data_IF_902257474104
#
_entry.id   IF_902257474104
#
_cell.length_a   1.000
_cell.length_b   1.000
_cell.length_c   1.000
_cell.angle_alpha   90.00
_cell.angle_beta   90.00
_cell.angle_gamma   90.00
#
_symmetry.space_group_name_H-M   'P 1'
#
loop_
_entity.id
_entity.type
_entity.pdbx_description
1 polymer ?
#
# COMPACT_ATOMS: atom_id res chain seq x y z
N UNK A 1 9.50 5.45 -1.84
CA UNK A 1 9.68 6.20 -2.79
C UNK A 1 9.73 6.07 -4.53
N UNK A 2 10.33 4.96 -4.68
CA UNK A 2 10.52 4.31 -5.70
C UNK A 2 8.88 4.57 -6.71
N UNK A 3 7.82 3.64 -6.02
CA UNK A 3 6.64 3.68 -6.45
C UNK A 3 5.78 4.61 -6.75
N UNK A 4 5.81 6.12 -6.00
CA UNK A 4 5.11 6.82 -5.89
C UNK A 4 6.08 8.18 -6.98
N UNK A 5 7.04 8.06 -6.87
CA UNK A 5 7.89 8.79 -8.05
C UNK A 5 8.28 8.08 -9.53
N UNK A 6 7.79 7.00 -9.80
CA UNK A 6 8.11 6.22 -10.70
C UNK A 6 9.10 5.78 -10.86
N UNK A 7 10.52 5.87 -10.16
CA UNK A 7 11.48 5.22 -10.76
C UNK A 7 11.37 3.71 -10.77
N UNK A 8 12.14 3.17 -11.86
CA UNK A 8 12.36 1.88 -11.97
C UNK A 8 13.31 1.64 -11.55
N UNK A 9 13.62 0.61 -10.70
CA UNK A 9 14.44 -0.56 -10.08
C UNK A 9 14.26 -2.11 -10.40
N UNK A 10 15.15 -2.68 -10.89
CA UNK A 10 15.50 -4.09 -11.25
C UNK A 10 16.01 -4.98 -9.94
N UNK A 11 15.31 -5.97 -9.72
CA UNK A 11 16.48 -6.99 -8.43
C UNK A 11 16.44 -8.56 -9.76
N UNK A 12 17.22 -9.09 -9.46
CA UNK A 12 17.24 -10.91 -9.61
C UNK A 12 16.41 -11.25 -8.56
N UNK A 13 15.51 -11.71 -9.01
CA UNK A 13 14.38 -12.52 -8.02
C UNK A 13 14.58 -14.03 -8.61
N UNK A 14 15.29 -14.68 -6.96
CA UNK A 14 15.89 -15.81 -7.72
C UNK A 14 15.02 -17.08 -6.54
N UNK A 15 13.92 -16.72 -5.95
CA UNK A 15 13.11 -17.88 -5.43
C UNK A 15 12.83 -18.57 -5.79
N UNK A 16 12.79 -19.14 -7.07
CA UNK A 16 12.55 -20.65 -7.36
C UNK A 16 13.66 -21.16 -8.31
N UNK A 17 14.84 -20.62 -8.31
CA UNK A 17 16.17 -21.00 -9.50
C UNK A 17 16.98 -21.84 -8.24
N UNK A 18 17.15 -23.25 -9.09
CA UNK A 18 17.77 -24.04 -9.04
C UNK A 18 19.44 -23.94 -8.99
N UNK A 19 20.34 -25.03 -7.98
CA UNK A 19 21.73 -24.58 -7.78
C UNK A 19 22.77 -24.25 -9.36
N UNK A 20 21.92 -25.06 -9.91
CA UNK A 20 22.68 -25.51 -11.68
C UNK A 20 21.74 -23.89 -12.06
N UNK A 21 20.53 -23.53 -12.48
CA UNK A 21 20.26 -22.53 -13.26
C UNK A 21 21.34 -21.33 -12.49
N UNK A 22 21.56 -21.08 -11.19
CA UNK A 22 21.93 -19.63 -10.65
C UNK A 22 23.79 -20.16 -10.57
N UNK A 23 24.13 -20.87 -11.48
CA UNK A 23 25.28 -21.35 -11.53
C UNK A 23 26.14 -21.22 -13.09
N UNK A 24 24.47 -20.93 -14.18
CA UNK A 24 24.60 -20.79 -15.50
C UNK A 24 24.78 -19.84 -15.79
N UNK A 25 24.85 -18.76 -14.91
CA UNK A 25 25.23 -17.58 -15.37
C UNK A 25 26.26 -16.53 -14.48
N UNK A 26 27.36 -16.39 -15.03
CA UNK A 26 28.26 -16.06 -14.49
C UNK A 26 28.13 -14.44 -13.44
N UNK A 27 27.39 -13.61 -14.23
CA UNK A 27 26.86 -12.59 -13.91
C UNK A 27 25.82 -12.49 -12.68
N UNK A 28 24.47 -13.73 -12.55
CA UNK A 28 23.90 -14.00 -11.27
C UNK A 28 25.20 -14.62 -10.54
N UNK A 29 26.10 -15.85 -10.48
CA UNK A 29 26.73 -16.63 -9.65
C UNK A 29 27.71 -15.50 -8.89
N UNK A 30 28.38 -14.03 -9.53
CA UNK A 30 29.01 -13.43 -8.85
C UNK A 30 28.21 -12.43 -8.41
N UNK A 31 27.20 -12.03 -8.56
CA UNK A 31 25.80 -11.13 -7.64
C UNK A 31 25.63 -11.78 -6.34
N UNK A 32 25.37 -12.99 -6.43
CA UNK A 32 25.26 -13.98 -5.53
C UNK A 32 26.00 -14.05 -4.46
N UNK A 33 27.05 -13.96 -4.86
CA UNK A 33 29.29 -14.23 -4.03
C UNK A 33 28.97 -13.06 -3.70
N UNK A 34 29.03 -11.87 -4.20
CA UNK A 34 28.91 -10.94 -3.24
C UNK A 34 27.92 -10.58 -2.33
N UNK A 35 26.44 -10.78 -2.35
CA UNK A 35 25.74 -10.73 -1.35
C UNK A 35 26.11 -11.68 -0.17
N UNK A 36 26.70 -13.11 -0.15
CA UNK A 36 27.15 -13.69 0.18
C UNK A 36 28.71 -13.07 1.35
N UNK A 37 29.46 -12.53 0.48
CA UNK A 37 30.53 -11.88 1.22
C UNK A 37 30.07 -10.50 2.02
N UNK A 38 29.21 -9.88 1.40
CA UNK A 38 28.36 -8.72 2.33
C UNK A 38 27.92 -9.28 4.08
N UNK A 39 26.70 -10.35 3.68
CA UNK A 39 26.66 -10.60 4.57
C UNK A 39 27.18 -11.18 5.72
N UNK A 40 28.24 -12.23 5.24
CA UNK A 40 29.44 -12.48 6.39
C UNK A 40 30.03 -11.47 6.88
N UNK A 41 30.52 -10.77 6.34
CA UNK A 41 31.26 -9.10 6.85
C UNK A 41 30.05 -8.15 8.02
N UNK A 42 28.90 -8.45 7.87
CA UNK A 42 27.62 -8.04 9.13
C UNK A 42 28.24 -8.23 10.33
N UNK A 43 28.34 -7.08 10.64
CA UNK A 43 27.95 -6.92 12.54
C UNK A 43 26.82 -7.41 12.98
N UNK A 44 25.99 -7.78 12.22
CA UNK A 44 24.81 -8.51 12.76
C UNK A 44 24.62 -9.84 12.54
N UNK A 45 24.33 -10.67 13.79
CA UNK A 45 23.93 -12.21 13.51
C UNK A 45 22.98 -12.58 12.60
N UNK A 46 21.99 -12.08 12.73
CA UNK A 46 21.03 -12.14 11.83
C UNK A 46 21.03 -12.40 10.23
N UNK A 47 22.12 -11.03 9.97
CA UNK A 47 22.48 -10.81 8.60
C UNK A 47 23.66 -11.88 7.80
N UNK A 48 24.36 -12.41 9.06
CA UNK A 48 25.17 -13.82 8.78
C UNK A 48 24.65 -14.53 8.60
N UNK A 49 23.59 -15.32 9.56
CA UNK A 49 22.65 -16.66 8.95
C UNK A 49 22.26 -16.28 7.56
N UNK A 50 21.92 -15.45 7.01
CA UNK A 50 21.35 -15.49 5.59
C UNK A 50 22.66 -15.73 4.61
N UNK A 51 23.35 -15.40 4.54
CA UNK A 51 24.81 -15.71 3.76
C UNK A 51 24.70 -17.02 3.42
N UNK A 52 24.42 -18.10 4.45
CA UNK A 52 23.89 -19.32 3.89
C UNK A 52 22.96 -20.08 2.25
N UNK A 53 22.08 -18.60 2.29
CA UNK A 53 20.88 -18.37 1.19
C UNK A 53 21.34 -17.49 0.22
N UNK A 54 22.47 -16.68 0.05
CA UNK A 54 22.84 -15.48 -0.35
C UNK A 54 22.10 -15.30 -1.54
N UNK A 55 21.49 -15.93 -2.85
CA UNK A 55 20.49 -15.90 -3.52
C UNK A 55 19.13 -15.10 -3.36
N UNK A 56 18.40 -15.60 -2.12
CA UNK A 56 17.56 -15.04 -1.45
C UNK A 56 17.54 -13.36 -0.62
N UNK A 57 16.17 -12.92 -0.82
CA UNK A 57 16.05 -11.94 0.40
C UNK A 57 15.67 -12.46 1.36
N UNK A 58 16.13 -11.69 2.56
CA UNK A 58 16.01 -11.91 4.05
C UNK A 58 14.62 -12.09 4.54
N UNK A 59 13.59 -11.54 3.76
CA UNK A 59 12.57 -11.78 3.71
C UNK A 59 11.30 -11.47 2.64
N UNK A 60 10.64 -12.81 2.38
CA UNK A 60 10.18 -12.80 0.57
C UNK A 60 8.33 -12.82 1.07
N UNK A 61 7.78 -12.06 1.00
CA UNK A 61 6.14 -11.67 1.36
C UNK A 61 5.69 -11.33 -0.05
N UNK A 62 6.43 -11.20 -1.30
CA UNK A 62 5.59 -11.32 -2.84
C UNK A 62 4.42 -11.94 -2.66
N UNK A 63 3.35 -11.52 -2.30
CA UNK A 63 2.02 -12.52 -2.78
C UNK A 63 2.21 -12.86 -4.66
N UNK A 64 1.42 -14.12 -4.81
CA UNK A 64 1.05 -14.38 -6.00
C UNK A 64 -0.03 -14.02 -7.20
N UNK A 65 -0.74 -13.02 -6.08
CA UNK A 65 -2.11 -12.07 -6.56
C UNK A 65 -2.22 -10.66 -7.18
N UNK A 66 -2.89 -9.91 -7.46
CA UNK A 66 -3.05 -8.63 -7.24
C UNK A 66 -2.58 -8.01 -5.80
N UNK A 67 -1.92 -7.00 -5.33
CA UNK A 67 -2.06 -6.53 -4.54
C UNK A 67 -2.35 -5.10 -3.81
N UNK A 68 -2.62 -4.57 -2.89
CA UNK A 68 -2.54 -2.73 -2.69
C UNK A 68 -1.85 -2.54 -1.72
N UNK A 69 -0.59 -1.68 -2.33
CA UNK A 69 0.29 -1.23 -1.76
C UNK A 69 0.28 -0.03 -0.93
N UNK A 70 0.72 0.57 0.36
CA UNK A 70 0.44 1.17 1.25
C UNK A 70 1.88 1.84 1.07
N UNK A 71 1.95 3.48 0.95
CA UNK A 71 3.63 3.71 1.41
C UNK A 71 3.33 4.14 3.06
N UNK A 72 4.47 3.07 3.62
CA UNK A 72 4.74 3.86 5.16
C UNK A 72 4.89 5.33 5.16
N UNK A 73 4.86 5.72 4.62
CA UNK A 73 5.14 7.75 4.65
C UNK A 73 4.63 8.06 3.65
N UNK A 74 4.03 9.20 4.04
CA UNK A 74 3.00 9.69 2.96
C UNK A 74 2.96 11.39 3.37
N UNK A 75 3.14 12.45 2.75
CA UNK A 75 3.12 13.90 3.49
C UNK A 75 1.98 14.55 3.78
N UNK A 76 1.73 14.94 4.85
CA UNK A 76 0.67 15.58 5.36
C UNK A 76 -0.12 16.70 4.52
N UNK A 77 1.01 17.54 3.50
CA UNK A 77 -0.06 17.90 2.64
C UNK A 77 -0.85 17.15 1.30
N UNK A 78 -0.74 15.82 1.38
CA UNK A 78 -1.78 15.16 0.44
C UNK A 78 -3.41 14.68 1.21
N UNK A 79 -3.98 15.03 0.56
CA UNK A 79 -5.26 14.90 0.99
C UNK A 79 -5.43 13.73 1.08
N UNK A 80 -5.57 12.78 0.42
CA UNK A 80 -5.36 11.18 -0.12
C UNK A 80 -4.10 10.48 -0.31
N UNK A 81 -3.85 9.03 0.56
CA UNK A 81 -2.11 8.90 0.24
C UNK A 81 -2.28 8.17 -1.06
N UNK A 82 -1.44 7.71 -1.61
CA UNK A 82 -1.04 7.83 -3.14
C UNK A 82 -0.67 6.20 -3.11
N UNK A 83 -1.88 5.38 -2.64
CA UNK A 83 -2.67 3.80 -2.36
C UNK A 83 -2.15 3.65 -3.47
N UNK A 84 -1.21 2.40 -4.10
CA UNK A 84 -1.38 1.48 -5.46
C UNK A 84 -2.03 0.13 -5.19
N UNK A 85 -2.59 -0.40 -6.55
CA UNK A 85 -3.15 -1.39 -7.05
C UNK A 85 -2.23 -2.42 -8.18
N UNK A 86 -1.28 -3.11 -7.87
CA UNK A 86 -0.30 -3.46 -8.43
C UNK A 86 -0.24 -5.12 -8.77
N UNK A 87 0.38 -4.96 -9.97
CA UNK A 87 0.45 -6.98 -9.93
C UNK A 87 1.63 -7.97 -9.13
N UNK A 88 1.77 -9.03 -8.88
CA UNK A 88 2.45 -9.39 -8.55
C UNK A 88 3.94 -9.49 -8.92
N UNK A 89 4.23 -9.29 -10.60
CA UNK A 89 5.36 -9.07 -11.20
C UNK A 89 6.28 -7.66 -10.41
N UNK A 90 5.49 -7.23 -9.68
CA UNK A 90 5.82 -5.94 -9.22
C UNK A 90 6.45 -5.68 -7.99
N UNK A 91 7.84 -6.34 -7.62
CA UNK A 91 8.76 -6.69 -6.33
C UNK A 91 8.07 -5.30 -5.16
N UNK A 92 7.78 -5.83 -4.30
CA UNK A 92 7.55 -5.06 -3.13
C UNK A 92 8.69 -4.91 -2.03
N UNK A 93 9.77 -3.50 -1.77
CA UNK A 93 10.43 -3.45 -0.95
C UNK A 93 9.92 -3.44 0.30
N UNK A 94 11.01 -3.08 1.45
CA UNK A 94 10.14 -2.99 2.83
C UNK A 94 10.00 -1.36 3.12
N UNK A 95 9.92 -0.66 2.42
CA UNK A 95 9.46 0.99 2.18
C UNK A 95 8.11 0.85 2.19
N UNK A 96 7.06 -0.37 1.84
CA UNK A 96 5.82 -0.65 2.19
C UNK A 96 5.09 -1.02 2.17
N UNK A 97 3.64 -1.41 2.79
CA UNK A 97 3.64 -2.36 2.85
C UNK A 97 2.48 -3.02 2.15
N UNK A 98 1.98 -4.65 2.05
CA UNK A 98 1.11 -5.29 1.06
C UNK A 98 -0.15 -5.24 2.21
N UNK A 99 -1.21 -5.13 0.85
CA UNK A 99 -2.44 -6.13 1.63
C UNK A 99 -2.41 -6.89 0.37
N UNK A 100 -2.12 -8.62 0.46
CA UNK A 100 -2.28 -9.27 0.10
C UNK A 100 -3.58 -9.69 -0.68
N UNK A 101 -4.30 -10.53 -1.87
CA UNK A 101 -5.66 -10.80 -2.43
C UNK A 101 -5.81 -9.85 -2.56
N UNK A 102 -5.86 -8.48 -2.37
CA UNK A 102 -7.16 -7.75 -2.23
C UNK A 102 -7.23 -7.46 -3.44
N UNK A 103 -8.83 -7.31 -3.52
CA UNK A 103 -9.76 -6.67 -4.70
C UNK A 103 -10.26 -5.25 -4.71
N UNK A 104 -10.43 -4.74 -5.47
CA UNK A 104 -10.71 -3.44 -5.89
C UNK A 104 -11.75 -2.75 -5.17
N UNK A 105 -12.67 -3.50 -3.86
CA UNK A 105 -12.83 -3.11 -2.82
C UNK A 105 -12.52 -2.25 -1.98
N UNK A 106 -11.23 -3.40 -1.73
CA UNK A 106 -10.17 -3.17 -0.39
C UNK A 106 -9.12 -1.72 -1.30
N UNK A 107 -9.25 -1.83 -1.78
CA UNK A 107 -8.31 -0.94 -2.88
C UNK A 107 -9.23 0.66 -2.71
N UNK A 108 -10.51 0.65 -3.12
CA UNK A 108 -11.53 1.61 -3.08
C UNK A 108 -11.92 2.66 -1.08
N UNK A 109 -11.98 1.42 -0.44
CA UNK A 109 -12.51 1.22 1.04
C UNK A 109 -10.67 2.33 1.46
N UNK A 110 -9.59 1.77 1.02
CA UNK A 110 -7.95 2.20 1.36
C UNK A 110 -8.00 3.34 1.12
N UNK A 111 -8.19 3.62 0.22
CA UNK A 111 -8.46 5.08 -0.87
C UNK A 111 -9.24 6.14 -0.45
N UNK A 112 -10.21 6.09 0.20
CA UNK A 112 -11.43 6.66 0.31
C UNK A 112 -11.10 7.64 1.46
N UNK A 113 -11.69 8.98 1.66
CA UNK A 113 -11.80 9.47 2.61
C UNK A 113 -11.69 9.31 3.95
N UNK A 114 -12.33 8.33 4.49
CA UNK A 114 -12.97 7.59 5.42
C UNK A 114 -11.55 7.30 6.20
N UNK A 115 -11.44 6.22 5.40
CA UNK A 115 -9.52 5.65 5.83
C UNK A 115 -8.71 6.46 5.97
N UNK A 116 -8.05 7.39 5.17
CA UNK A 116 -7.59 8.72 5.37
C UNK A 116 -7.78 9.48 6.63
N UNK A 117 -8.73 9.90 7.12
CA UNK A 117 -9.61 10.27 8.16
C UNK A 117 -9.03 9.85 9.53
N UNK A 118 -9.26 8.55 9.71
CA UNK A 118 -8.46 7.60 10.59
C UNK A 118 -7.35 7.41 10.54
N UNK A 119 -6.60 6.90 9.55
CA UNK A 119 -5.28 7.29 9.37
C UNK A 119 -4.75 8.63 10.07
N UNK A 120 -5.12 9.73 9.50
CA UNK A 120 -4.37 11.03 10.02
C UNK A 120 -4.81 10.99 11.70
N UNK A 121 -5.49 10.17 12.10
CA UNK A 121 -5.92 10.32 13.44
C UNK A 121 -4.90 9.40 14.33
N UNK A 122 -4.98 8.15 13.83
CA UNK A 122 -4.10 6.96 14.63
C UNK A 122 -2.52 7.01 14.45
N UNK A 123 -2.06 7.51 13.06
CA UNK A 123 -1.10 7.41 12.46
C UNK A 123 0.06 7.94 13.16
N UNK A 124 0.97 7.36 13.14
CA UNK A 124 2.61 8.26 13.99
C UNK A 124 2.98 9.22 12.92
N UNK A 125 3.88 10.05 13.13
CA UNK A 125 4.69 10.90 12.58
C UNK A 125 6.14 10.59 12.31
N UNK A 126 6.81 11.13 11.33
CA UNK A 126 7.69 11.18 10.82
C UNK A 126 8.41 12.19 10.50
N UNK A 127 8.53 13.61 11.36
CA UNK A 127 8.55 15.06 11.22
C UNK A 127 7.38 15.21 11.14
N UNK A 128 6.50 15.92 10.40
CA UNK A 128 5.01 16.34 9.81
C UNK A 128 4.57 15.04 8.71
N UNK A 129 5.05 13.93 8.33
CA UNK A 129 4.55 12.89 7.56
C UNK A 129 4.07 12.13 8.25
N UNK A 130 2.77 12.01 7.80
CA UNK A 130 2.13 10.39 8.27
C UNK A 130 3.04 9.24 8.26
N UNK A 131 3.37 8.20 9.44
CA UNK A 131 4.02 6.92 9.43
C UNK A 131 2.61 5.94 9.58
N UNK A 132 2.50 5.74 8.24
CA UNK A 132 1.52 4.23 8.07
C UNK A 132 2.12 3.29 8.54
N UNK A 133 1.28 2.59 9.54
CA UNK A 133 1.76 1.39 10.70
C UNK A 133 0.60 0.49 10.48
N UNK A 134 0.71 -0.86 10.01
CA UNK A 134 -0.09 -2.30 9.63
C UNK A 134 -0.91 -2.14 11.03
N UNK A 135 -0.17 -2.42 12.34
CA UNK A 135 -0.37 -2.72 13.37
C UNK A 135 -1.58 -1.21 14.36
N UNK A 136 -1.16 -0.86 13.50
CA UNK A 136 -2.00 0.52 14.56
C UNK A 136 -3.29 1.44 13.20
N UNK A 137 -2.65 1.26 12.27
CA UNK A 137 -3.72 2.12 11.27
C UNK A 137 -4.53 1.00 10.82
N UNK A 138 -3.92 0.12 10.38
CA UNK A 138 -4.87 -1.05 9.26
C UNK A 138 -4.97 -2.21 9.72
N UNK A 139 -4.93 -3.13 10.76
CA UNK A 139 -5.34 -3.83 11.99
C UNK A 139 -6.54 -3.32 12.85
N UNK A 140 -6.56 -1.71 13.03
CA UNK A 140 -7.76 -1.38 14.02
C UNK A 140 -8.38 -0.85 12.98
N UNK A 141 -8.61 -0.70 11.78
CA UNK A 141 -9.44 -0.18 10.90
C UNK A 141 -10.90 -0.62 11.09
N UNK A 142 -12.18 -0.30 11.91
CA UNK A 142 -13.20 -0.67 11.91
C UNK A 142 -13.91 -0.69 10.27
N UNK A 143 -13.62 -1.55 9.70
CA UNK A 143 -14.21 -2.18 8.11
C UNK A 143 -16.12 -1.87 8.37
N UNK A 144 -16.70 -1.28 7.75
CA UNK A 144 -17.77 -1.40 7.36
C UNK A 144 -18.02 -2.78 6.62
N UNK A 145 -19.39 -3.49 6.84
CA UNK A 145 -20.11 -4.81 6.41
C UNK A 145 -21.15 -3.99 5.25
N UNK A 146 -20.48 -4.51 4.24
CA UNK A 146 -21.51 -4.07 2.78
C UNK A 146 -22.08 -4.61 1.89
N UNK A 147 -23.57 -4.17 1.36
CA UNK A 147 -24.39 -5.34 1.05
C UNK A 147 -23.33 -6.06 -0.26
N UNK A 148 -23.59 -6.39 -1.06
CA UNK A 148 -23.57 -7.01 -2.45
C UNK A 148 -23.39 -5.57 -3.49
N UNK A 149 -24.28 -4.46 -3.63
CA UNK A 149 -24.78 -3.91 -4.27
C UNK A 149 -24.03 -2.95 -4.05
N UNK A 150 -22.95 -2.09 -2.67
CA UNK A 150 -22.46 -1.32 -1.89
C UNK A 150 -20.89 -1.61 -2.46
N UNK A 151 -20.56 -3.00 -2.01
CA UNK A 151 -19.52 -3.74 -2.64
C UNK A 151 -19.07 -3.42 -4.20
N UNK A 152 -19.93 -3.59 -5.10
CA UNK A 152 -19.84 -3.66 -6.15
C UNK A 152 -20.30 -2.00 -6.81
N UNK A 153 -20.46 -1.52 -5.82
CA UNK A 153 -20.54 -0.07 -5.80
C UNK A 153 -19.03 0.81 -5.89
N UNK A 154 -18.53 0.35 -4.89
CA UNK A 154 -16.89 0.77 -4.16
C UNK A 154 -15.70 0.47 -5.24
N UNK A 155 -16.18 -1.05 -6.01
CA UNK A 155 -15.01 -1.60 -6.88
C UNK A 155 -15.43 -0.60 -8.36
N UNK A 156 -16.71 -0.40 -8.70
CA UNK A 156 -16.61 0.21 -9.79
C UNK A 156 -16.05 1.94 -9.64
N UNK A 157 -16.26 2.59 -8.17
CA UNK A 157 -15.57 4.07 -7.69
C UNK A 157 -14.53 3.47 -7.45
N UNK A 158 -13.55 2.57 -7.23
CA UNK A 158 -12.21 1.97 -7.33
C UNK A 158 -11.59 2.07 -8.34
N UNK A 159 -12.48 1.63 -9.51
CA UNK A 159 -11.64 1.51 -10.91
C UNK A 159 -11.68 2.63 -11.70
N UNK A 160 -12.97 3.42 -11.35
CA UNK A 160 -12.65 4.67 -12.43
C UNK A 160 -11.83 5.78 -11.57
N UNK A 161 -11.12 5.63 -10.65
CA UNK A 161 -9.40 5.95 -9.90
C UNK A 161 -8.43 5.73 -10.70
N UNK A 162 -8.73 4.46 -10.83
CA UNK A 162 -7.10 3.83 -11.84
C UNK A 162 -7.13 4.02 -13.48
N UNK A 163 -8.70 4.33 -13.73
CA UNK A 163 -8.83 4.93 -15.21
C UNK A 163 -8.34 6.47 -15.09
N UNK A 164 -8.82 7.22 -14.08
CA UNK A 164 -8.29 8.82 -14.18
C UNK A 164 -6.99 8.84 -14.29
N UNK A 165 -5.92 7.82 -13.32
CA UNK A 165 -4.51 7.32 -13.31
C UNK A 165 -4.27 7.83 -14.60
N UNK A 166 -4.69 6.50 -15.11
CA UNK A 166 -4.35 6.08 -16.45
C UNK A 166 -3.89 7.21 -17.55
N UNK A 167 -4.73 8.28 -17.29
CA UNK A 167 -4.93 8.80 -18.23
C UNK A 167 -3.58 10.05 -18.53
N UNK A 168 -2.59 9.75 -17.43
CA UNK A 168 -1.30 10.57 -17.17
C UNK A 168 -0.32 9.73 -17.13
N UNK A 169 0.27 8.31 -18.17
CA UNK A 169 1.19 8.06 -17.90
C UNK A 169 2.40 8.34 -17.85
N UNK A 170 2.68 9.52 -18.31
CA UNK A 170 4.27 9.92 -17.52
C UNK A 170 4.22 10.85 -16.56
N UNK A 171 2.64 10.79 -15.69
CA UNK A 171 2.99 12.06 -14.46
C UNK A 171 2.70 10.25 -13.60
N UNK A 172 3.55 11.24 -12.38
CA UNK A 172 4.57 9.89 -10.99
C UNK A 172 3.15 10.56 -10.39
N UNK A 173 2.93 8.96 -9.41
CA UNK A 173 1.43 9.24 -8.30
C UNK A 173 2.19 10.42 -7.17
N UNK A 174 3.24 10.91 -7.04
CA UNK A 174 3.79 11.92 -6.18
C UNK A 174 3.19 13.58 -7.13
N UNK A 175 2.86 13.65 -8.26
CA UNK A 175 2.69 14.82 -9.18
C UNK A 175 1.00 14.25 -9.00
N UNK A 176 0.69 13.49 -9.50
CA UNK A 176 -1.07 13.33 -9.73
C UNK A 176 -1.86 13.40 -8.25
N UNK A 177 -1.00 13.36 -6.90
CA UNK A 177 -1.74 13.54 -5.89
C UNK A 177 -0.90 14.60 -4.73
N UNK A 178 -0.24 15.55 -5.65
CA UNK A 178 -0.11 16.67 -5.31
C UNK A 178 -1.81 18.14 -5.35
N UNK A 179 -1.91 17.91 -3.95
CA UNK A 179 -3.28 19.02 -3.77
C UNK A 179 -3.38 19.93 -4.98
N UNK A 180 -2.03 20.79 -5.13
CA UNK A 180 -1.83 22.03 -6.33
C UNK A 180 -2.50 21.55 -7.59
N UNK A 181 -1.84 20.58 -8.56
CA UNK A 181 -1.94 19.54 -9.76
C UNK A 181 -2.71 18.39 -9.74
N UNK A 182 -3.02 18.19 -8.90
CA UNK A 182 -4.40 16.93 -9.13
C UNK A 182 -5.51 16.96 -9.87
N UNK A 183 -5.38 16.27 -11.54
CA UNK A 183 -6.71 16.29 -12.17
C UNK A 183 -7.77 16.32 -11.86
N UNK A 184 -8.37 17.37 -12.48
CA UNK A 184 -9.59 17.52 -12.06
C UNK A 184 -10.95 15.93 -11.89
N UNK A 185 -10.15 15.25 -13.03
CA UNK A 185 -10.85 13.67 -13.36
C UNK A 185 -11.02 12.90 -12.34
N UNK A 186 -9.19 12.77 -12.04
CA UNK A 186 -8.84 12.16 -10.42
C UNK A 186 -9.54 12.46 -9.19
N UNK A 187 -9.67 14.13 -8.78
CA UNK A 187 -10.28 14.12 -7.45
C UNK A 187 -11.72 14.05 -7.84
N UNK A 188 -12.76 14.03 -9.01
CA UNK A 188 -13.61 13.58 -9.34
C UNK A 188 -13.89 12.15 -9.19
N UNK A 189 -13.10 11.12 -9.31
CA UNK A 189 -13.38 10.10 -9.10
C UNK A 189 -13.05 9.70 -8.05
N UNK A 190 -11.64 10.15 -6.84
CA UNK A 190 -11.98 10.31 -5.46
C UNK A 190 -13.42 10.50 -4.58
N UNK A 191 -13.77 11.47 -5.35
CA UNK A 191 -15.25 12.57 -4.39
C UNK A 191 -16.07 11.37 -4.88
N UNK A 192 -16.34 10.34 -5.76
CA UNK A 192 -17.51 9.55 -6.21
C UNK A 192 -16.85 8.40 -5.62
N UNK A 193 -15.57 8.13 -5.11
CA UNK A 193 -15.22 6.83 -4.73
C UNK A 193 -16.04 7.15 -2.91
N UNK A 194 -15.16 8.03 -2.56
CA UNK A 194 -15.61 8.95 -1.22
C UNK A 194 -17.14 8.76 -0.60
N UNK A 195 -18.19 8.94 -1.36
CA UNK A 195 -19.46 9.01 -1.60
C UNK A 195 -20.05 7.31 -1.53
N UNK A 196 -19.20 6.56 -2.15
CA UNK A 196 -19.57 5.15 -1.96
C UNK A 196 -19.27 4.77 -1.00
N UNK A 197 -18.15 5.02 -0.25
CA UNK A 197 -17.89 4.21 1.25
C UNK A 197 -18.59 4.89 2.20
N UNK A 198 -18.74 6.23 2.16
CA UNK A 198 -19.53 6.47 3.10
C UNK A 198 -21.19 5.92 3.30
N UNK A 199 -21.51 5.74 1.99
CA UNK A 199 -22.66 4.98 1.91
C UNK A 199 -22.86 3.73 2.75
N UNK A 200 -21.49 2.84 2.10
CA UNK A 200 -21.08 1.97 3.22
C UNK A 200 -21.85 1.46 4.12
N UNK A 201 -20.91 2.82 4.93
CA UNK A 201 -21.01 2.98 6.40
C UNK A 201 -22.23 3.35 7.43
N UNK A 202 -22.77 3.79 5.80
CA UNK A 202 -24.29 4.66 6.38
C UNK A 202 -24.33 5.86 7.00
N UNK A 203 -23.30 6.65 6.63
CA UNK A 203 -22.59 7.71 6.96
C UNK A 203 -23.39 8.92 5.86
N UNK A 204 -23.94 9.90 6.53
CA UNK A 204 -24.04 11.25 6.36
C UNK A 204 -22.93 12.07 5.03
N UNK A 205 -23.52 12.35 3.76
CA UNK A 205 -22.47 13.34 2.70
C UNK A 205 -21.88 14.09 3.34
N UNK A 206 -22.64 15.08 4.39
CA UNK A 206 -21.64 16.28 4.60
C UNK A 206 -20.97 15.88 6.22
N UNK A 207 -20.77 14.57 6.42
CA UNK A 207 -19.74 14.57 7.51
C UNK A 207 -18.24 15.35 7.52
N UNK A 208 -18.43 15.88 8.71
CA UNK A 208 -16.61 16.32 8.70
C UNK A 208 -15.46 15.51 8.76
N UNK A 209 -14.69 15.76 8.53
CA UNK A 209 -13.74 14.86 8.90
C UNK A 209 -13.78 14.06 10.64
N UNK A 210 -14.00 14.99 11.34
CA UNK A 210 -13.93 15.10 13.06
C UNK A 210 -15.18 14.38 13.60
N UNK A 211 -16.37 13.99 12.69
CA UNK A 211 -17.67 13.21 12.83
C UNK A 211 -17.39 12.03 12.64
N UNK A 212 -16.54 11.57 11.47
CA UNK A 212 -16.21 10.61 10.77
C UNK A 212 -15.34 9.72 11.64
N UNK A 213 -14.38 10.54 11.80
CA UNK A 213 -13.60 10.05 12.88
C UNK A 213 -14.04 9.66 14.25
N UNK A 214 -15.14 10.35 14.80
CA UNK A 214 -16.25 9.93 16.00
C UNK A 214 -16.54 8.98 16.18
N UNK A 215 -17.48 7.92 14.44
CA UNK A 215 -18.06 7.19 14.15
C UNK A 215 -16.75 5.73 14.41
N UNK A 216 -16.22 5.95 13.54
CA UNK A 216 -15.02 5.24 13.18
C UNK A 216 -14.35 4.61 14.78
N UNK A 217 -14.28 5.51 15.55
CA UNK A 217 -14.15 5.34 17.43
C UNK A 217 -15.34 4.53 17.64
N UNK A 218 -16.51 5.28 17.56
CA UNK A 218 -17.48 3.98 18.58
C UNK A 218 -17.39 2.61 17.73
N UNK A 219 -17.46 2.53 16.64
CA UNK A 219 -17.32 1.56 15.67
C UNK A 219 -15.80 0.46 16.34
N UNK A 220 -14.73 1.13 16.56
CA UNK A 220 -14.02 -0.02 17.13
C UNK A 220 -13.93 -0.45 18.42
N UNK A 221 -14.47 0.22 19.07
CA UNK A 221 -15.31 0.25 20.81
C UNK A 221 -15.60 -0.70 20.30
N UNK A 222 -17.02 -0.40 19.68
CA UNK A 222 -18.09 -1.82 19.45
C UNK A 222 -17.26 -3.22 19.31
N UNK A 223 -16.04 -3.42 18.47
CA UNK A 223 -15.28 -4.23 17.72
C UNK A 223 -14.58 -4.70 18.80
N UNK A 224 -13.99 -4.19 20.12
CA UNK A 224 -12.67 -4.72 21.03
C UNK A 224 -13.51 -5.20 22.36
N UNK A 225 -14.94 -4.35 22.81
CA UNK A 225 -15.70 -4.99 23.62
C UNK A 225 -15.67 -6.29 23.72
N UNK A 226 -15.17 -6.27 24.79
CA UNK A 226 -15.24 -8.54 25.55
C UNK A 226 -13.39 -8.94 25.21
N UNK A 227 -12.90 -8.08 24.50
CA UNK A 227 -11.68 -9.00 24.24
C UNK A 227 -10.56 -8.83 25.91
#
# INVERSE_FOLDING_TARGET
AELIKNQERWCLWLKDFSPKELKSSRFVAERVKQTKDFRLSSGRSQTQNLASIPWLFGEIRQPETNMVVIPKVSSEARRYIPISFVSPEIIINGSALIVPNASLYEFGVLTSSIHNSWMRTVAGRMKSDYQYSSNIVYNNFPWCNPTDEQKAKIEKTAQAILDARAKYPESSLADLYDEAFMPIELRKAHQANDRAVMEAYGFAKDMTESEIVAELFKMYEKLTEGK
#
